data_IF_201779399497
#
_entry.id   IF_201779399497
#
_cell.length_a   1.000
_cell.length_b   1.000
_cell.length_c   1.000
_cell.angle_alpha   90.00
_cell.angle_beta   90.00
_cell.angle_gamma   90.00
#
_symmetry.space_group_name_H-M   'P 1'
#
loop_
_entity.id
_entity.type
_entity.pdbx_description
1 polymer ?
#
# COMPACT_ATOMS: atom_id res chain seq x y z
N UNK A 1 5.05 31.15 -2.89
CA UNK A 1 4.31 30.36 -3.61
C UNK A 1 3.36 29.48 -2.47
N UNK A 2 2.14 29.36 -3.18
CA UNK A 2 0.90 28.68 -1.70
C UNK A 2 0.80 27.79 -2.85
N UNK A 3 1.16 26.23 -1.57
CA UNK A 3 0.42 25.34 -2.35
C UNK A 3 -0.86 24.45 -1.35
N UNK A 4 -1.63 24.00 -2.21
CA UNK A 4 -2.51 22.69 -1.24
C UNK A 4 -2.53 21.75 -1.19
N UNK A 5 -1.78 21.07 -0.58
CA UNK A 5 -1.88 19.72 -0.25
C UNK A 5 -2.90 19.05 0.10
N UNK A 6 -2.91 17.71 -1.08
CA UNK A 6 -4.39 16.45 -1.15
C UNK A 6 -3.78 15.91 -1.05
N UNK A 7 -4.59 14.43 -0.85
CA UNK A 7 -4.14 12.91 -0.61
C UNK A 7 -4.80 11.62 -1.20
N UNK A 8 -4.38 10.96 -1.90
CA UNK A 8 -5.08 9.53 -2.06
C UNK A 8 -4.75 8.53 -0.74
N UNK A 9 -5.66 8.17 0.08
CA UNK A 9 -5.88 7.08 0.77
C UNK A 9 -6.28 5.58 0.37
N UNK A 10 -5.97 4.29 -0.09
CA UNK A 10 -6.52 3.50 -0.30
C UNK A 10 -6.27 2.93 -1.85
N UNK A 11 -5.59 3.53 -2.22
CA UNK A 11 -5.04 3.25 -3.97
C UNK A 11 -5.41 2.40 -4.28
N UNK A 12 -4.68 1.12 -3.77
CA UNK A 12 -4.55 -0.23 -4.20
C UNK A 12 -6.29 -0.99 -4.06
N UNK A 13 -7.47 -0.39 -2.85
CA UNK A 13 -8.66 -0.81 -3.09
C UNK A 13 -9.67 -0.23 -3.88
N UNK A 14 -8.99 1.18 -4.22
CA UNK A 14 -10.02 1.08 -5.00
C UNK A 14 -9.63 0.98 -6.79
N UNK A 15 -8.33 0.40 -7.34
CA UNK A 15 -7.57 -0.32 -8.11
C UNK A 15 -7.79 -1.36 -7.87
N UNK A 16 -8.36 -2.30 -7.11
CA UNK A 16 -8.33 -4.04 -6.92
C UNK A 16 -10.29 -4.31 -7.14
N UNK A 17 -10.95 -2.67 -6.45
CA UNK A 17 -12.03 -3.10 -6.58
C UNK A 17 -12.79 -3.23 -8.67
N UNK A 18 -12.25 -1.62 -8.60
CA UNK A 18 -12.31 -1.99 -9.95
C UNK A 18 -11.92 -2.92 -11.18
N UNK A 19 -10.59 -3.17 -10.67
CA UNK A 19 -10.33 -4.77 -11.49
C UNK A 19 -11.27 -5.58 -11.13
N UNK A 20 -12.06 -6.17 -10.11
CA UNK A 20 -12.54 -6.89 -9.53
C UNK A 20 -14.27 -6.39 -10.68
N UNK A 21 -14.65 -5.62 -10.68
CA UNK A 21 -15.70 -4.84 -10.94
C UNK A 21 -15.88 -5.68 -12.51
N UNK A 22 -14.57 -5.44 -13.40
CA UNK A 22 -14.15 -5.23 -14.67
C UNK A 22 -14.03 -6.94 -15.39
N UNK A 23 -13.32 -7.76 -14.52
CA UNK A 23 -12.88 -9.15 -14.53
C UNK A 23 -13.44 -10.18 -13.87
N UNK A 24 -15.04 -9.75 -13.18
CA UNK A 24 -15.29 -10.92 -12.09
C UNK A 24 -16.79 -10.52 -12.67
N UNK A 25 -18.10 -11.04 -11.79
CA UNK A 25 -19.68 -10.65 -11.54
C UNK A 25 -19.07 -10.70 -10.04
N UNK A 26 -20.11 -8.90 -9.92
CA UNK A 26 -19.85 -9.10 -8.86
C UNK A 26 -21.10 -8.59 -8.77
N UNK A 27 -21.94 -8.90 -7.63
CA UNK A 27 -23.21 -9.28 -7.21
C UNK A 27 -23.41 -8.13 -5.84
N UNK A 28 -23.56 -6.94 -6.08
CA UNK A 28 -24.49 -5.75 -4.34
C UNK A 28 -25.56 -6.42 -3.80
N UNK A 29 -25.22 -6.38 -2.58
CA UNK A 29 -25.97 -7.09 -1.30
C UNK A 29 -26.46 -5.36 -0.86
N UNK A 30 -28.01 -5.66 -0.63
CA UNK A 30 -28.32 -3.86 -0.35
C UNK A 30 -29.52 -4.26 1.31
N UNK A 31 -29.26 -3.31 2.28
CA UNK A 31 -30.19 -3.53 3.15
C UNK A 31 -31.56 -2.77 2.33
N UNK A 32 -32.70 -2.95 3.57
CA UNK A 32 -34.42 -2.57 3.51
C UNK A 32 -34.23 -1.32 2.43
N UNK A 33 -33.17 -0.24 3.08
CA UNK A 33 -32.90 1.33 2.36
C UNK A 33 -32.06 1.15 1.23
N UNK A 34 -31.78 0.41 0.64
CA UNK A 34 -31.36 0.13 -0.64
C UNK A 34 -29.71 0.63 -0.78
N UNK A 35 -29.11 0.38 0.39
CA UNK A 35 -27.56 1.11 0.40
C UNK A 35 -26.93 -0.72 0.53
N UNK A 36 -25.69 -0.25 -0.54
CA UNK A 36 -25.15 -1.03 -0.61
C UNK A 36 -24.38 -1.35 1.11
N UNK A 37 -24.39 -2.86 1.38
CA UNK A 37 -23.78 -3.27 2.88
C UNK A 37 -22.69 -4.40 2.80
N UNK A 38 -22.84 -4.95 1.29
CA UNK A 38 -21.91 -5.91 1.28
C UNK A 38 -21.94 -6.01 -0.50
N UNK A 39 -21.07 -7.16 -0.57
CA UNK A 39 -20.56 -7.32 -2.06
C UNK A 39 -20.35 -9.29 -2.20
N UNK A 40 -21.02 -9.93 -3.10
CA UNK A 40 -20.82 -11.36 -3.64
C UNK A 40 -20.16 -11.78 -4.62
N UNK A 41 -18.87 -11.81 -4.57
CA UNK A 41 -17.94 -12.02 -6.23
C UNK A 41 -17.82 -13.50 -6.63
N UNK A 42 -18.23 -13.69 -7.84
CA UNK A 42 -17.29 -14.80 -8.62
C UNK A 42 -17.10 -15.13 -9.86
N UNK A 43 -15.87 -15.58 -9.60
CA UNK A 43 -14.38 -15.02 -10.61
C UNK A 43 -13.35 -14.89 -9.84
N UNK A 44 -11.98 -14.57 -10.40
CA UNK A 44 -11.09 -13.82 -9.88
C UNK A 44 -10.30 -12.67 -10.95
N UNK A 45 -9.95 -11.84 -10.64
CA UNK A 45 -9.07 -10.83 -10.84
C UNK A 45 -7.71 -10.80 -10.03
N UNK A 46 -6.67 -10.34 -10.78
CA UNK A 46 -5.10 -9.90 -10.60
C UNK A 46 -4.81 -9.02 -9.98
N UNK A 47 -4.70 -9.14 -8.50
CA UNK A 47 -4.78 -7.68 -7.42
C UNK A 47 -3.47 -7.12 -7.97
N UNK A 48 -3.77 -5.83 -7.93
CA UNK A 48 -1.79 -4.29 -7.49
C UNK A 48 -0.89 -5.12 -7.02
N UNK A 49 -0.01 -5.12 -7.53
CA UNK A 49 1.20 -5.41 -6.57
C UNK A 49 1.97 -6.49 -7.36
N UNK A 50 0.96 -7.42 -8.54
CA UNK A 50 1.87 -8.23 -8.82
C UNK A 50 1.94 -8.15 -10.46
N UNK A 51 2.46 -6.65 -11.00
CA UNK A 51 3.09 -6.74 -11.98
C UNK A 51 2.47 -6.91 -13.20
N UNK A 52 0.83 -6.65 -13.20
CA UNK A 52 -0.13 -6.90 -14.42
C UNK A 52 -0.24 -5.85 -14.42
N UNK A 53 -0.45 -5.26 -15.76
CA UNK A 53 -0.69 -3.88 -16.45
C UNK A 53 -2.59 -3.91 -16.40
N UNK A 54 -3.65 -4.70 -16.24
CA UNK A 54 -4.70 -5.24 -16.28
C UNK A 54 -5.28 -4.37 -15.37
N UNK A 55 -4.50 -4.14 -13.94
CA UNK A 55 -4.63 -3.55 -12.61
C UNK A 55 -3.61 -2.07 -12.43
N UNK A 56 -2.74 -2.82 -12.69
CA UNK A 56 -1.89 -1.15 -12.41
C UNK A 56 -1.36 -0.60 -12.84
N UNK A 57 -2.59 -0.17 -14.33
CA UNK A 57 -2.94 0.85 -15.24
C UNK A 57 -4.35 1.77 -14.38
N UNK A 58 -5.17 1.20 -14.11
CA UNK A 58 -5.88 1.62 -13.05
C UNK A 58 -5.36 2.31 -11.43
N UNK A 59 -4.70 1.79 -10.94
CA UNK A 59 -4.03 2.41 -9.96
C UNK A 59 -3.47 4.17 -10.75
N UNK A 60 -2.48 3.71 -12.14
CA UNK A 60 -1.55 4.59 -12.83
C UNK A 60 -3.14 6.07 -12.97
N UNK A 61 -4.25 5.33 -13.40
CA UNK A 61 -5.50 6.36 -14.79
C UNK A 61 -5.84 7.04 -12.86
N UNK A 62 -6.06 6.61 -11.77
CA UNK A 62 -6.83 7.06 -10.62
C UNK A 62 -5.67 8.29 -10.37
N UNK A 63 -4.66 8.30 -10.11
CA UNK A 63 -3.64 8.90 -9.81
C UNK A 63 -3.29 10.42 -10.56
N UNK A 64 -3.20 10.00 -12.11
CA UNK A 64 -3.53 11.07 -13.14
C UNK A 64 -4.75 11.87 -13.01
N UNK A 65 -5.88 11.42 -13.14
CA UNK A 65 -7.12 11.81 -12.70
C UNK A 65 -7.67 12.33 -11.78
N UNK A 66 -7.41 12.12 -10.80
CA UNK A 66 -7.39 13.22 -9.44
C UNK A 66 -6.48 14.33 -9.05
N UNK A 67 -5.30 13.72 -10.07
CA UNK A 67 -4.49 15.44 -10.13
C UNK A 67 -5.14 16.87 -10.99
N UNK A 68 -5.47 15.80 -12.30
CA UNK A 68 -6.21 16.34 -13.18
C UNK A 68 -7.71 17.41 -12.93
N UNK A 69 -8.38 16.66 -12.15
CA UNK A 69 -9.62 17.34 -11.91
C UNK A 69 -8.92 18.59 -10.79
N UNK A 70 -8.38 18.00 -10.01
CA UNK A 70 -7.90 18.78 -8.78
C UNK A 70 -7.26 20.67 -9.35
N UNK A 71 -6.60 20.27 -10.56
CA UNK A 71 -6.20 21.00 -11.60
C UNK A 71 -7.52 22.09 -12.04
N UNK A 72 -8.17 21.60 -12.34
CA UNK A 72 -9.75 21.98 -12.61
C UNK A 72 -10.32 23.18 -12.29
N UNK A 73 -10.04 22.94 -10.36
CA UNK A 73 -10.80 23.90 -9.75
C UNK A 73 -10.03 24.98 -9.43
N UNK A 74 -10.44 26.34 -8.94
CA UNK A 74 -10.11 27.50 -8.74
C UNK A 74 -9.59 26.92 -6.80
N UNK A 75 -8.43 27.07 -6.21
CA UNK A 75 -8.24 27.14 -4.99
C UNK A 75 -8.36 28.46 -4.58
N UNK A 76 -8.41 27.75 -2.97
CA UNK A 76 -7.73 29.57 -2.44
C UNK A 76 -6.78 30.70 -2.26
N UNK A 77 -6.86 31.99 -2.27
CA UNK A 77 -5.75 32.77 -3.22
C UNK A 77 -5.06 32.49 -4.32
N UNK A 78 -5.40 31.15 -5.20
CA UNK A 78 -5.05 30.77 -6.32
C UNK A 78 -3.31 29.88 -5.76
N UNK A 79 -3.73 29.23 -4.75
CA UNK A 79 -2.74 28.11 -4.16
C UNK A 79 -2.38 26.70 -5.31
N UNK A 80 -1.37 26.59 -5.83
CA UNK A 80 -1.02 25.16 -6.57
C UNK A 80 -1.77 24.15 -5.56
N UNK A 81 -2.51 23.23 -6.46
CA UNK A 81 -2.90 21.99 -5.78
C UNK A 81 -1.38 21.04 -5.85
N UNK A 82 -1.38 20.25 -5.18
CA UNK A 82 -0.37 19.24 -5.22
C UNK A 82 -1.25 17.81 -4.53
N UNK A 83 -0.68 16.43 -5.01
CA UNK A 83 -1.07 15.28 -4.27
C UNK A 83 0.12 14.57 -3.60
N UNK A 84 -0.64 13.61 -2.63
CA UNK A 84 0.66 12.86 -1.97
C UNK A 84 -0.29 11.54 -2.30
N UNK A 85 0.67 10.28 -2.22
CA UNK A 85 0.24 8.94 -1.61
C UNK A 85 0.66 8.40 -0.17
N UNK A 86 -0.07 9.24 0.47
CA UNK A 86 0.39 8.89 1.92
C UNK A 86 -0.23 8.61 3.12
N UNK A 87 -0.17 7.72 4.04
CA UNK A 87 -1.25 7.36 5.07
C UNK A 87 -0.60 7.29 6.21
N UNK A 88 0.60 7.56 6.79
CA UNK A 88 1.38 7.26 7.86
C UNK A 88 0.49 6.11 8.18
N UNK A 89 -0.59 6.03 9.63
CA UNK A 89 -1.07 5.17 10.40
C UNK A 89 -2.66 5.39 10.58
N UNK A 90 -2.82 6.38 9.27
CA UNK A 90 -4.46 6.74 9.04
C UNK A 90 -5.15 5.96 8.46
N UNK A 91 -4.18 4.88 7.33
CA UNK A 91 -5.19 3.81 6.67
C UNK A 91 -5.76 2.56 7.90
N UNK A 92 -5.46 2.80 8.97
CA UNK A 92 -6.39 1.91 10.50
C UNK A 92 -7.60 2.52 10.35
N UNK A 93 -7.44 3.96 10.51
CA UNK A 93 -8.78 4.49 10.56
C UNK A 93 -9.72 4.79 9.81
N UNK A 94 -8.94 5.06 8.27
CA UNK A 94 -10.19 5.20 7.25
C UNK A 94 -10.54 3.60 6.70
N UNK A 95 -9.69 2.63 7.12
CA UNK A 95 -10.32 1.02 6.44
C UNK A 95 -11.50 0.87 7.89
N UNK A 96 -11.63 1.27 9.22
CA UNK A 96 -12.45 1.00 10.10
C UNK A 96 -13.66 1.66 10.43
N UNK A 97 -13.65 2.68 9.22
CA UNK A 97 -15.03 3.52 8.61
C UNK A 97 -15.45 3.46 7.82
N UNK A 98 -14.86 2.59 6.41
CA UNK A 98 -15.17 1.87 5.41
C UNK A 98 -15.89 0.23 5.17
N UNK A 99 -16.74 0.22 5.30
CA UNK A 99 -17.58 -0.96 4.80
C UNK A 99 -16.69 -1.95 3.71
N UNK A 100 -17.57 -2.78 3.53
CA UNK A 100 -17.38 -3.82 2.54
C UNK A 100 -16.92 -3.51 1.18
N UNK A 101 -15.57 -3.70 0.53
CA UNK A 101 -15.34 -3.30 -1.15
C UNK A 101 -15.35 -4.55 -1.87
N UNK A 102 -15.85 -4.34 -3.34
CA UNK A 102 -16.20 -5.07 -4.39
C UNK A 102 -14.84 -6.00 -4.62
N UNK A 103 -13.41 -6.00 -4.32
CA UNK A 103 -12.37 -6.77 -3.95
C UNK A 103 -12.46 -7.13 -3.08
N UNK A 104 -13.39 -7.60 -2.33
CA UNK A 104 -13.45 -8.53 -1.24
C UNK A 104 -12.94 -8.22 0.19
N UNK A 105 -12.53 -6.89 0.40
CA UNK A 105 -11.77 -6.35 1.43
C UNK A 105 -13.58 -6.73 2.65
N UNK A 106 -13.17 -6.97 3.64
CA UNK A 106 -14.16 -7.00 4.55
C UNK A 106 -14.26 -5.22 5.27
N UNK A 107 -15.98 -5.25 5.15
CA UNK A 107 -15.67 -3.70 5.89
C UNK A 107 -14.88 -3.98 7.57
N UNK A 108 -14.56 -2.57 7.82
CA UNK A 108 -13.63 -2.23 9.25
C UNK A 108 -12.20 -2.75 8.85
N UNK A 109 -11.96 -3.44 8.13
CA UNK A 109 -10.39 -4.08 8.42
C UNK A 109 -9.54 -2.75 7.50
N UNK A 110 -8.06 -2.10 8.05
CA UNK A 110 -7.24 -1.22 7.50
C UNK A 110 -7.23 -1.37 5.72
N UNK A 111 -6.87 -0.15 5.49
CA UNK A 111 -6.16 -0.01 4.33
C UNK A 111 -4.77 -0.69 3.91
N UNK A 112 -4.63 -0.54 3.00
CA UNK A 112 -3.03 -0.82 2.66
C UNK A 112 -2.77 0.92 3.25
N UNK A 113 -0.96 1.12 3.93
CA UNK A 113 -0.85 2.05 3.96
C UNK A 113 0.03 2.94 2.10
N UNK A 114 -0.47 3.68 2.19
CA UNK A 114 0.03 4.73 1.21
C UNK A 114 0.02 4.24 -0.30
N UNK A 115 0.70 3.93 -1.27
CA UNK A 115 0.42 3.18 -1.99
C UNK A 115 1.26 1.28 -2.34
N UNK A 116 1.46 0.81 -1.08
CA UNK A 116 1.61 -0.44 -0.79
C UNK A 116 0.04 -1.25 -1.36
N UNK A 117 0.47 -2.27 -1.97
CA UNK A 117 -0.58 -3.60 -2.54
C UNK A 117 -1.48 -3.81 -0.91
N UNK A 118 -2.82 -4.13 -1.16
CA UNK A 118 -3.51 -5.08 -0.12
C UNK A 118 -3.04 -5.80 0.38
N UNK A 119 -2.46 -5.99 1.73
CA UNK A 119 -2.00 -6.93 2.51
C UNK A 119 -2.44 -8.44 2.49
N UNK A 120 -0.89 -9.16 2.10
CA UNK A 120 -0.93 -10.78 1.39
C UNK A 120 -1.65 -10.87 0.12
N UNK A 121 -1.89 -9.80 -1.03
CA UNK A 121 -2.84 -9.99 -2.06
C UNK A 121 -1.37 -9.71 -3.48
N UNK A 122 -0.10 -9.40 -2.91
CA UNK A 122 1.17 -9.17 -3.94
C UNK A 122 1.81 -10.66 -3.52
N UNK A 123 1.20 -11.85 -4.93
CA UNK A 123 1.87 -12.75 -4.51
C UNK A 123 2.76 -13.48 -5.33
N UNK A 124 3.26 -12.40 -6.03
CA UNK A 124 3.98 -12.84 -7.46
C UNK A 124 5.65 -12.77 -6.92
N UNK A 125 6.26 -12.16 -5.29
CA UNK A 125 6.93 -11.92 -5.09
C UNK A 125 7.17 -10.30 -4.81
N UNK A 126 8.62 -10.04 -4.59
CA UNK A 126 9.49 -8.72 -4.18
C UNK A 126 9.44 -8.09 -5.26
N UNK A 127 9.91 -8.69 -6.54
CA UNK A 127 10.41 -7.87 -8.08
C UNK A 127 8.58 -7.35 -8.36
N UNK A 128 7.47 -8.27 -8.21
CA UNK A 128 6.17 -7.41 -9.15
C UNK A 128 5.80 -6.83 -8.15
N UNK A 129 6.27 -6.81 -6.92
CA UNK A 129 5.35 -5.70 -5.89
C UNK A 129 6.16 -4.31 -5.78
N UNK A 130 7.62 -4.52 -6.07
CA UNK A 130 8.33 -3.30 -6.72
C UNK A 130 7.71 -2.75 -8.16
N UNK A 131 7.57 -3.17 -8.64
CA UNK A 131 7.56 -2.85 -10.15
C UNK A 131 5.83 -2.08 -10.35
N UNK A 132 4.93 -3.12 -9.89
CA UNK A 132 3.89 -2.25 -9.68
C UNK A 132 3.72 -0.91 -9.29
N UNK A 133 4.46 -0.66 -8.24
CA UNK A 133 4.46 0.62 -7.55
C UNK A 133 5.09 1.84 -8.24
N UNK A 134 6.36 0.58 -8.86
CA UNK A 134 7.11 1.65 -9.80
C UNK A 134 6.83 2.44 -10.73
N UNK A 135 5.30 1.81 -11.33
CA UNK A 135 4.37 2.07 -12.46
C UNK A 135 3.62 3.57 -12.38
N UNK A 136 3.81 3.78 -11.05
CA UNK A 136 2.41 4.86 -10.85
C UNK A 136 3.18 6.59 -11.45
N UNK A 137 2.64 7.06 -11.46
CA UNK A 137 3.01 8.85 -12.25
C UNK A 137 3.34 9.39 -11.24
N UNK A 138 4.62 9.51 -10.90
CA UNK A 138 5.25 9.91 -9.67
C UNK A 138 5.39 11.58 -9.95
N UNK A 139 5.46 12.15 -11.35
CA UNK A 139 5.17 13.33 -11.46
C UNK A 139 3.83 13.99 -11.24
N UNK A 140 2.42 13.30 -11.02
CA UNK A 140 1.34 13.86 -10.36
C UNK A 140 1.63 13.75 -8.80
N UNK A 141 2.37 13.24 -8.18
CA UNK A 141 2.19 13.39 -7.25
C UNK A 141 3.41 13.88 -6.17
N UNK A 142 3.25 15.53 -6.58
CA UNK A 142 4.65 15.95 -6.29
C UNK A 142 5.01 16.50 -4.41
N UNK A 143 3.48 15.66 -3.57
CA UNK A 143 3.88 15.21 -2.14
C UNK A 143 4.38 14.07 -1.90
N UNK A 144 4.59 13.35 -2.70
CA UNK A 144 5.42 11.79 -2.73
C UNK A 144 4.56 10.67 -2.83
N UNK A 145 4.91 9.81 -3.05
CA UNK A 145 4.67 8.62 -2.86
C UNK A 145 4.92 7.73 -1.95
N UNK A 146 4.42 7.27 -1.04
CA UNK A 146 4.96 6.43 0.01
C UNK A 146 4.47 4.76 -0.15
N UNK A 147 5.52 4.16 -0.64
CA UNK A 147 5.63 2.41 -0.09
C UNK A 147 6.41 2.15 0.83
N UNK A 148 6.16 1.08 1.55
CA UNK A 148 6.74 0.69 2.93
C UNK A 148 6.90 -0.96 2.51
N UNK A 149 8.13 -1.54 2.18
CA UNK A 149 8.10 -2.72 1.35
C UNK A 149 8.81 -3.64 2.62
N UNK A 150 8.58 -4.75 3.09
CA UNK A 150 9.09 -5.79 3.86
C UNK A 150 9.33 -7.26 2.87
N UNK A 151 10.95 -7.39 3.11
CA UNK A 151 11.53 -8.72 3.35
C UNK A 151 12.03 -9.20 4.13
N UNK A 152 11.84 -10.96 4.20
CA UNK A 152 12.81 -11.52 5.25
C UNK A 152 14.40 -11.85 4.48
N UNK A 153 15.14 -11.73 5.63
CA UNK A 153 16.24 -11.91 5.43
C UNK A 153 16.72 -13.31 4.52
N UNK A 154 15.98 -14.26 5.06
CA UNK A 154 16.10 -15.86 4.11
C UNK A 154 16.13 -15.11 2.62
N UNK A 155 14.36 -14.67 2.45
CA UNK A 155 14.59 -13.90 0.90
C UNK A 155 15.28 -13.25 0.19
N UNK A 156 16.44 -12.96 0.86
CA UNK A 156 17.63 -12.28 0.28
C UNK A 156 18.86 -12.89 -0.02
N UNK A 157 18.56 -14.49 0.51
CA UNK A 157 20.00 -15.49 0.46
C UNK A 157 20.40 -15.88 1.82
N UNK A 158 21.11 -16.69 1.73
CA UNK A 158 21.64 -17.52 2.83
C UNK A 158 22.97 -16.65 3.50
N UNK A 159 24.14 -16.05 2.74
CA UNK A 159 25.11 -15.46 3.36
C UNK A 159 24.97 -13.90 2.97
N UNK A 160 25.45 -13.07 4.19
CA UNK A 160 25.14 -11.94 4.15
C UNK A 160 25.40 -11.13 2.53
N UNK A 161 26.59 -11.33 2.26
CA UNK A 161 27.26 -10.50 0.77
C UNK A 161 25.89 -10.77 -0.77
N UNK A 162 25.56 -11.98 -0.16
CA UNK A 162 24.28 -12.14 -1.07
C UNK A 162 22.98 -11.09 -0.94
N UNK A 163 22.87 -11.43 0.30
CA UNK A 163 21.72 -10.82 0.89
C UNK A 163 22.00 -9.37 0.68
N UNK A 164 23.34 -8.53 0.80
CA UNK A 164 23.39 -7.26 0.59
C UNK A 164 23.34 -6.60 -1.01
N UNK A 165 23.77 -7.73 -1.99
CA UNK A 165 23.84 -7.86 -3.32
C UNK A 165 22.41 -8.16 -3.98
N UNK A 166 21.38 -8.70 -3.47
CA UNK A 166 19.83 -8.55 -3.63
C UNK A 166 19.31 -7.73 -3.88
N UNK A 167 19.32 -7.09 -2.45
CA UNK A 167 18.89 -6.18 -1.69
C UNK A 167 18.91 -4.88 -2.42
N UNK A 168 20.49 -4.30 -3.08
CA UNK A 168 20.94 -3.38 -3.93
C UNK A 168 20.53 -3.90 -4.93
N UNK A 169 20.34 -4.72 -5.56
CA UNK A 169 19.52 -5.26 -6.89
C UNK A 169 18.15 -4.40 -6.91
N UNK A 170 17.37 -5.03 -5.91
CA UNK A 170 15.73 -4.66 -5.77
C UNK A 170 15.91 -2.85 -5.47
N UNK A 171 16.62 -2.59 -5.09
CA UNK A 171 16.61 -0.91 -4.69
C UNK A 171 16.76 -0.37 -6.32
N UNK A 172 18.30 -0.96 -7.05
CA UNK A 172 18.66 -0.21 -8.42
C UNK A 172 17.36 -0.76 -9.41
N UNK A 173 16.66 -1.65 -9.39
CA UNK A 173 15.67 -1.67 -10.39
C UNK A 173 14.46 -1.04 -9.73
N UNK A 174 14.22 -0.43 -8.93
CA UNK A 174 13.29 0.18 -7.88
C UNK A 174 13.43 1.77 -8.45
N UNK A 175 14.58 2.46 -8.65
CA UNK A 175 15.53 3.89 -8.50
C UNK A 175 15.56 3.70 -10.38
N UNK A 176 14.93 3.53 -10.59
CA UNK A 176 15.58 3.85 -12.50
C UNK A 176 14.61 5.17 -12.59
N UNK A 177 15.20 5.58 -13.30
CA UNK A 177 15.22 7.27 -14.04
C UNK A 177 13.13 7.69 -13.78
N UNK A 178 12.68 6.09 -14.18
CA UNK A 178 11.11 6.71 -14.78
C UNK A 178 10.02 6.08 -13.49
N UNK A 179 11.51 5.13 -12.24
CA UNK A 179 10.51 4.32 -11.88
C UNK A 179 10.34 4.88 -10.31
N UNK A 180 10.52 4.37 -9.11
CA UNK A 180 10.04 5.28 -7.54
C UNK A 180 10.96 5.62 -7.69
N UNK A 181 10.34 6.79 -6.46
CA UNK A 181 11.07 8.09 -5.81
C UNK A 181 11.38 8.12 -4.34
N UNK A 182 10.82 6.88 -3.87
CA UNK A 182 10.48 6.63 -2.16
C UNK A 182 10.48 5.29 -1.66
N UNK A 183 10.96 4.76 -1.12
CA UNK A 183 10.90 3.80 -0.50
C UNK A 183 11.49 3.30 1.16
N UNK A 184 10.67 2.87 1.86
CA UNK A 184 10.78 2.47 3.15
C UNK A 184 11.21 0.51 3.11
N UNK A 185 12.31 0.55 3.40
CA UNK A 185 12.53 -0.83 3.62
C UNK A 185 12.55 -1.57 5.09
N UNK A 186 12.11 -2.53 5.25
CA UNK A 186 12.11 -3.19 6.31
C UNK A 186 12.89 -4.89 6.26
N UNK A 187 13.52 -5.32 7.04
CA UNK A 187 14.00 -6.27 6.98
C UNK A 187 13.61 -7.15 8.13
N UNK A 188 12.89 -8.36 8.23
CA UNK A 188 12.61 -8.87 9.32
C UNK A 188 12.08 -9.92 9.32
N UNK A 189 11.46 -10.89 9.85
CA UNK A 189 10.54 -11.91 9.75
C UNK A 189 9.84 -11.88 10.81
N UNK A 190 8.21 -12.30 10.64
CA UNK A 190 7.04 -12.29 10.75
C UNK A 190 6.82 -12.59 12.69
N UNK A 191 7.95 -13.89 12.94
CA UNK A 191 8.10 -14.28 13.65
C UNK A 191 8.52 -13.20 15.08
N UNK A 192 9.55 -12.38 14.81
CA UNK A 192 9.72 -11.40 15.84
C UNK A 192 8.93 -10.40 15.97
N UNK A 193 8.48 -10.17 15.11
CA UNK A 193 7.23 -9.08 15.64
C UNK A 193 5.93 -9.31 16.47
N UNK A 194 6.00 -10.60 16.06
CA UNK A 194 5.05 -11.40 17.06
C UNK A 194 5.62 -11.57 18.63
N UNK A 195 6.69 -12.26 18.87
CA UNK A 195 7.48 -12.09 20.11
C UNK A 195 7.60 -10.86 20.64
N UNK A 196 7.92 -10.05 19.90
CA UNK A 196 7.54 -8.64 20.27
C UNK A 196 6.40 -7.85 20.86
N UNK A 197 5.48 -7.91 20.36
CA UNK A 197 3.84 -8.11 20.44
C UNK A 197 3.38 -8.62 22.17
N UNK A 198 3.86 -9.78 22.31
CA UNK A 198 3.88 -10.82 23.39
C UNK A 198 5.03 -9.99 24.44
N UNK A 199 5.87 -9.61 24.20
CA UNK A 199 7.29 -9.84 24.76
C UNK A 199 7.83 -8.48 24.94
N UNK A 200 7.35 -6.97 24.97
CA UNK A 200 8.05 -6.06 24.47
C UNK A 200 8.43 -5.19 24.99
N UNK A 201 9.29 -6.02 26.47
CA UNK A 201 10.07 -6.01 27.27
C UNK A 201 11.41 -6.35 26.70
N UNK A 202 11.72 -7.48 26.19
CA UNK A 202 12.81 -7.71 24.83
C UNK A 202 13.31 -6.56 23.89
N UNK A 203 12.31 -6.29 23.38
CA UNK A 203 12.80 -5.89 22.24
C UNK A 203 11.71 -4.19 22.39
N UNK A 204 13.00 -3.67 23.49
CA UNK A 204 12.55 -2.04 23.51
C UNK A 204 13.10 -0.89 22.76
N UNK A 205 14.18 -1.73 21.90
CA UNK A 205 14.56 -0.80 20.64
C UNK A 205 13.96 -1.18 19.45
N UNK A 206 12.94 -1.73 19.26
CA UNK A 206 12.51 -2.43 17.92
C UNK A 206 12.12 -1.14 17.48
N UNK A 207 12.65 -0.86 15.64
CA UNK A 207 12.15 0.28 15.35
C UNK A 207 11.82 -0.28 13.63
N UNK A 208 10.75 -0.34 13.07
CA UNK A 208 9.95 -0.27 12.18
C UNK A 208 9.70 1.10 10.90
N UNK A 209 9.61 0.13 9.78
CA UNK A 209 8.49 1.65 8.81
C UNK A 209 7.90 1.34 9.03
N UNK A 210 6.82 2.31 9.18
CA UNK A 210 5.28 1.81 9.26
C UNK A 210 4.53 2.86 7.52
N UNK A 211 4.72 3.85 7.25
CA UNK A 211 4.63 4.62 6.12
C UNK A 211 5.01 6.15 6.28
N UNK A 212 6.57 6.29 5.35
CA UNK A 212 7.02 7.59 5.37
C UNK A 212 8.27 8.08 6.75
N UNK A 213 8.14 7.07 8.13
CA UNK A 213 8.85 7.12 8.56
C UNK A 213 8.78 5.83 9.91
N UNK A 214 9.82 5.99 10.48
CA UNK A 214 10.62 5.09 11.85
C UNK A 214 9.38 4.96 12.98
N UNK A 215 9.01 4.53 13.52
CA UNK A 215 8.39 3.91 14.79
C UNK A 215 9.15 2.87 15.94
N UNK A 216 8.84 3.10 17.20
CA UNK A 216 8.92 2.36 18.24
C UNK A 216 7.76 0.83 17.95
N UNK A 217 8.15 -0.06 17.13
CA UNK A 217 6.88 -1.33 17.14
C UNK A 217 6.34 -1.24 18.98
N UNK A 218 7.27 -0.95 19.92
CA UNK A 218 6.10 -1.65 21.06
C UNK A 218 5.17 -0.92 21.62
N UNK A 219 5.83 0.46 20.69
CA UNK A 219 5.00 1.72 21.35
C UNK A 219 3.60 1.84 20.90
N UNK A 220 3.53 1.11 19.53
CA UNK A 220 2.18 0.82 18.77
C UNK A 220 0.90 0.40 19.46
N UNK A 221 0.07 1.23 19.02
CA UNK A 221 -1.28 0.35 19.77
C UNK A 221 -1.59 -0.98 19.24
N UNK A 222 -2.26 -1.95 19.99
CA UNK A 222 -2.63 -3.70 19.11
C UNK A 222 -2.84 -3.38 17.79
N UNK A 223 -3.70 -2.90 17.42
CA UNK A 223 -4.73 -2.57 15.79
C UNK A 223 -3.28 -1.95 15.28
N UNK A 224 -2.55 -1.12 15.12
CA UNK A 224 -1.34 -0.82 14.49
C UNK A 224 -0.64 -1.83 14.43
N UNK A 225 -0.02 -2.54 15.58
CA UNK A 225 0.83 -3.88 15.71
C UNK A 225 0.38 -5.09 14.51
N UNK A 226 -1.16 -5.31 15.23
CA UNK A 226 -1.77 -6.11 14.03
C UNK A 226 -1.49 -5.78 12.80
N UNK A 227 -1.94 -4.73 12.27
CA UNK A 227 -1.61 -3.89 10.79
C UNK A 227 -0.68 -4.25 9.83
N UNK A 228 0.73 -4.06 10.93
CA UNK A 228 1.83 -4.47 10.52
C UNK A 228 2.19 -5.74 10.58
N UNK A 229 1.98 -6.62 11.00
CA UNK A 229 2.18 -7.68 11.37
C UNK A 229 1.62 -8.66 9.68
N UNK A 230 0.30 -7.69 9.81
CA UNK A 230 -0.22 -8.63 8.86
C UNK A 230 -0.42 -8.07 6.94
N UNK A 231 0.42 -7.10 7.45
CA UNK A 231 1.28 -6.62 5.95
C UNK A 231 2.08 -7.80 5.57
N UNK A 232 2.28 -7.35 3.89
CA UNK A 232 2.75 -8.65 3.29
C UNK A 232 4.25 -8.86 3.44
N UNK A 233 5.27 -9.80 3.79
CA UNK A 233 6.62 -9.76 4.34
C UNK A 233 7.24 -10.86 2.72
N UNK A 234 7.77 -10.56 1.78
CA UNK A 234 8.47 -10.97 0.73
C UNK A 234 8.69 -12.24 1.30
N UNK A 235 8.43 -13.81 0.69
CA UNK A 235 8.97 -14.86 0.91
C UNK A 235 9.93 -14.96 -0.48
N UNK A 236 9.66 -14.36 -1.30
CA UNK A 236 9.72 -15.03 -2.49
C UNK A 236 10.64 -13.41 -3.05
N UNK A 237 11.79 -13.14 -4.41
CA UNK A 237 12.36 -12.56 -4.79
C UNK A 237 11.10 -12.27 -6.46
#
# INVERSE_FOLDING_TARGET
>A
ERIRATGIAGLSIVADSLAAIRDTKVKVIRDERGLAVDFEREGEYVPFGNNDDRTDSIAVDITEKFMEYLRQHQTYRKATPTQSILTITSNVVYGKKTGTTPDGRPGGTPFAPGANPMNGRDTKGAVAALASVAKLPFQHAHDGISYTFAVSPATLGKERDIQVNNLVSLLDGYFTPDGGQHLNVNVFDKDLLLDAMEHPEKYPQLTIRVSGYAVNFVKLTREQQLDVISRTINSNL
#
